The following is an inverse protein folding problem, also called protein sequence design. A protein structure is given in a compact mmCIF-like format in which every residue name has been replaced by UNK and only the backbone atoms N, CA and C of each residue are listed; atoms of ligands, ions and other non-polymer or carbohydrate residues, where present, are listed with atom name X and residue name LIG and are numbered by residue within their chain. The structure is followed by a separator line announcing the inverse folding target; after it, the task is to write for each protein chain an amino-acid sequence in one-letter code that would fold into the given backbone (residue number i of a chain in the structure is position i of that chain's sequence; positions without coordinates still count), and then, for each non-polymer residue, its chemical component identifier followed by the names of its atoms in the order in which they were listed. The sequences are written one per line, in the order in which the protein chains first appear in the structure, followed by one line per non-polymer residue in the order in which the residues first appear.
data_IF_308772846935
#
_entry.id   IF_308772846935
#
_cell.length_a   1.000
_cell.length_b   1.000
_cell.length_c   1.000
_cell.angle_alpha   90.00
_cell.angle_beta   90.00
_cell.angle_gamma   90.00
#
_symmetry.space_group_name_H-M   'P 1'
#
loop_
_entity.id
_entity.type
_entity.pdbx_description
1 polymer ?
#
# COMPACT_ATOMS: atom_id res chain seq x y z
N UNK A 1 -32.11 -7.94 21.16
CA UNK A 1 -32.00 -7.54 19.66
C UNK A 1 -30.34 -7.62 19.46
N UNK A 2 -29.37 -8.24 18.91
CA UNK A 2 -28.38 -8.40 18.55
C UNK A 2 -27.80 -7.20 17.99
N UNK A 3 -26.80 -6.64 18.56
CA UNK A 3 -26.37 -5.15 18.22
C UNK A 3 -25.21 -5.98 16.96
N UNK A 4 -25.73 -5.63 15.79
CA UNK A 4 -24.72 -6.22 14.86
C UNK A 4 -23.61 -5.08 15.01
N UNK A 5 -22.23 -5.74 15.07
CA UNK A 5 -21.05 -4.78 15.41
C UNK A 5 -20.76 -4.04 14.36
N UNK A 6 -20.56 -2.68 14.56
CA UNK A 6 -20.30 -1.35 12.98
C UNK A 6 -19.34 -2.07 12.64
N UNK A 7 -19.20 -1.62 10.75
CA UNK A 7 -18.27 -1.80 10.19
C UNK A 7 -17.07 -0.98 9.85
N UNK A 8 -16.42 -0.86 10.66
CA UNK A 8 -15.21 0.06 10.75
C UNK A 8 -14.59 0.07 9.16
N UNK A 9 -14.64 1.04 8.62
CA UNK A 9 -13.20 1.17 7.68
C UNK A 9 -12.14 1.92 7.62
N UNK A 10 -10.94 1.61 8.02
CA UNK A 10 -10.25 1.95 7.99
C UNK A 10 -9.61 2.92 6.85
N UNK A 11 -9.25 4.41 6.49
CA UNK A 11 -9.13 4.77 4.98
C UNK A 11 -7.66 5.32 5.40
N UNK A 12 -6.12 4.97 4.99
CA UNK A 12 -5.51 5.66 5.35
C UNK A 12 -4.46 5.85 3.95
N UNK A 13 -3.86 6.77 3.56
CA UNK A 13 -3.29 7.25 2.37
C UNK A 13 -1.86 6.17 1.94
N UNK A 14 -1.37 5.81 3.12
CA UNK A 14 -0.61 4.90 4.30
C UNK A 14 -0.58 3.72 4.52
N UNK A 15 -0.89 2.09 3.62
CA UNK A 15 -0.73 0.96 4.73
C UNK A 15 0.35 0.15 4.06
N UNK A 16 1.36 -0.17 5.34
CA UNK A 16 1.82 -1.08 4.86
C UNK A 16 1.95 -2.11 3.99
N UNK A 17 2.72 -2.95 3.39
CA UNK A 17 2.33 -4.34 3.06
C UNK A 17 2.25 -5.20 4.08
N UNK A 18 1.84 -6.45 4.32
CA UNK A 18 2.08 -7.17 5.23
C UNK A 18 3.48 -7.81 5.08
N UNK A 19 4.28 -8.54 5.51
CA UNK A 19 5.72 -9.06 5.65
C UNK A 19 5.49 -10.81 5.08
N UNK A 20 4.59 -11.15 4.88
CA UNK A 20 4.57 -12.49 4.28
C UNK A 20 4.41 -11.90 2.67
N UNK A 21 4.12 -10.65 2.05
CA UNK A 21 3.94 -10.32 0.92
C UNK A 21 5.40 -9.92 0.62
N UNK A 22 6.27 -9.37 1.37
CA UNK A 22 7.42 -8.65 1.17
C UNK A 22 8.55 -9.75 1.08
N UNK A 23 8.73 -10.61 2.20
CA UNK A 23 9.56 -11.78 2.08
C UNK A 23 9.02 -12.66 0.55
N UNK A 24 7.46 -12.69 -0.05
CA UNK A 24 7.38 -13.53 -1.71
C UNK A 24 8.46 -12.44 -2.50
N UNK A 25 8.47 -11.00 -2.28
CA UNK A 25 9.00 -10.23 -3.61
C UNK A 25 10.33 -10.28 -3.24
N UNK A 26 11.02 -10.97 -2.15
CA UNK A 26 12.21 -10.85 -1.65
C UNK A 26 12.81 -11.99 -2.45
N UNK A 27 12.30 -13.47 -2.11
CA UNK A 27 12.89 -14.03 -2.97
C UNK A 27 12.74 -13.86 -4.37
N UNK A 28 11.47 -12.98 -5.02
CA UNK A 28 11.53 -13.26 -6.38
C UNK A 28 11.85 -11.97 -7.13
N UNK A 29 12.48 -10.96 -6.19
CA UNK A 29 12.95 -9.91 -7.26
C UNK A 29 14.72 -9.50 -6.51
N UNK A 30 14.43 -9.77 -5.13
CA UNK A 30 15.38 -9.75 -4.25
C UNK A 30 15.62 -8.42 -3.52
N UNK A 31 16.42 -7.56 -2.48
CA UNK A 31 16.11 -7.12 -1.63
C UNK A 31 16.09 -5.46 -1.95
N UNK A 32 16.95 -4.93 -2.78
CA UNK A 32 16.53 -3.59 -3.16
C UNK A 32 14.93 -3.66 -4.22
N UNK A 33 14.63 -4.94 -4.78
CA UNK A 33 13.12 -4.21 -5.02
C UNK A 33 12.34 -4.53 -4.13
N UNK A 34 11.95 -5.14 -3.58
CA UNK A 34 11.47 -5.21 -2.38
C UNK A 34 11.42 -3.83 -1.87
N UNK A 35 12.18 -3.27 -1.59
CA UNK A 35 12.55 -2.13 -0.77
C UNK A 35 11.26 -1.16 -1.46
N UNK A 36 11.51 -1.34 -2.77
CA UNK A 36 10.90 -0.49 -4.04
C UNK A 36 9.43 -0.75 -3.94
N UNK A 37 9.21 -1.99 -3.69
CA UNK A 37 7.55 -1.75 -3.68
C UNK A 37 7.33 -1.90 -2.46
N UNK A 38 7.82 -2.13 -1.19
CA UNK A 38 7.11 -1.80 0.43
C UNK A 38 6.48 0.29 0.27
N UNK A 39 7.57 0.86 -0.81
CA UNK A 39 7.68 1.99 -0.45
C UNK A 39 6.15 2.43 -1.15
N UNK A 40 5.64 1.25 -2.42
CA UNK A 40 4.30 1.74 -2.97
C UNK A 40 3.36 2.08 -2.10
N UNK A 41 3.32 1.50 -1.40
CA UNK A 41 2.01 1.86 0.02
C UNK A 41 2.29 2.50 1.38
N UNK A 42 3.36 2.62 2.11
CA UNK A 42 4.22 3.68 2.71
C UNK A 42 5.48 3.71 2.94
N UNK A 43 5.62 5.40 3.59
CA UNK A 43 7.01 5.36 3.26
C UNK A 43 7.55 6.02 4.74
N UNK A 44 6.42 6.53 5.46
CA UNK A 44 6.88 6.54 6.96
C UNK A 44 6.62 5.59 7.90
N UNK A 45 6.44 6.11 9.05
CA UNK A 45 6.04 5.43 10.47
C UNK A 45 4.34 4.46 10.76
N UNK A 46 3.66 5.83 10.02
CA UNK A 46 1.79 5.37 9.91
C UNK A 46 1.61 4.21 9.44
N UNK A 47 2.11 3.94 8.12
CA UNK A 47 1.80 2.82 7.32
C UNK A 47 1.96 1.32 7.89
N UNK A 48 3.27 1.32 8.73
CA UNK A 48 2.82 -0.09 9.06
C UNK A 48 1.67 -0.33 10.78
N UNK A 49 1.75 1.23 11.26
CA UNK A 49 0.77 1.35 12.85
C UNK A 49 -0.62 0.64 12.12
N UNK A 50 -1.11 1.72 11.16
CA UNK A 50 -2.44 1.57 10.70
C UNK A 50 -2.19 0.12 10.54
N UNK A 51 -1.82 -0.73 9.51
CA UNK A 51 -1.49 -2.11 9.10
C UNK A 51 -1.93 -3.07 10.66
N UNK A 52 -1.26 -2.64 11.79
CA UNK A 52 -1.09 -3.15 13.12
C UNK A 52 -2.23 -2.94 13.69
N UNK A 53 -2.46 -1.73 14.03
CA UNK A 53 -4.04 -1.58 13.90
C UNK A 53 -5.48 -2.16 13.90
N UNK A 54 -5.21 -2.63 12.31
CA UNK A 54 -6.33 -3.29 11.75
C UNK A 54 -6.53 -4.51 11.98
N UNK A 55 -5.09 -5.09 12.12
CA UNK A 55 -4.76 -6.63 12.68
C UNK A 55 -5.48 -6.87 14.03
N UNK A 56 -5.17 -6.05 14.92
CA UNK A 56 -5.32 -5.94 16.36
C UNK A 56 -6.77 -5.71 16.94
N UNK A 57 -7.35 -4.77 15.90
CA UNK A 57 -9.00 -4.83 15.78
C UNK A 57 -9.66 -5.83 15.14
N UNK A 58 -8.87 -6.41 14.24
CA UNK A 58 -10.11 -7.36 14.02
C UNK A 58 -9.86 -9.10 14.73
N UNK A 59 -8.34 -9.26 15.65
CA UNK A 59 -8.50 -9.87 16.62
C UNK A 59 -9.39 -9.80 18.16
N UNK A 60 -9.61 -8.81 17.90
CA UNK A 60 -10.69 -8.15 18.90
C UNK A 60 -12.19 -9.10 18.60
N UNK A 61 -12.60 -8.84 17.37
CA UNK A 61 -13.79 -9.25 17.51
C UNK A 61 -14.45 -8.39 16.03
N UNK A 62 -13.93 -7.22 15.88
CA UNK A 62 -14.47 -5.98 15.09
C UNK A 62 -14.37 -6.23 13.88
N UNK A 63 -15.37 -5.91 12.57
CA UNK A 63 -15.29 -6.10 11.60
C UNK A 63 -14.72 -4.72 10.92
N UNK A 64 -13.37 -5.10 10.38
CA UNK A 64 -12.47 -3.76 10.08
C UNK A 64 -12.21 -4.09 8.58
N UNK A 65 -11.81 -3.61 8.13
CA UNK A 65 -11.40 -3.72 6.44
C UNK A 65 -10.30 -2.52 6.34
N UNK A 66 -9.14 -2.12 5.97
CA UNK A 66 -8.03 -1.45 5.66
C UNK A 66 -8.26 -1.53 4.21
N UNK A 67 -7.87 0.31 3.76
CA UNK A 67 -7.79 0.54 2.22
C UNK A 67 -6.89 1.64 2.43
N UNK A 68 -6.12 1.58 1.57
CA UNK A 68 -4.87 2.07 0.72
C UNK A 68 -4.71 2.35 -0.75
N UNK A 69 -4.16 3.51 -1.07
CA UNK A 69 -3.94 3.86 -2.31
C UNK A 69 -2.64 2.69 -2.57
N UNK A 70 -2.40 2.29 -4.04
CA UNK A 70 -1.01 1.61 -4.32
C UNK A 70 -0.63 2.78 -5.08
N UNK A 71 0.79 2.87 -4.38
CA UNK A 71 1.13 4.20 -6.19
C UNK A 71 1.92 3.17 -7.22
N UNK A 72 1.76 3.62 -8.16
CA UNK A 72 2.35 3.16 -9.42
C UNK A 72 3.77 3.22 -9.58
N UNK A 73 4.28 4.60 -9.30
CA UNK A 73 5.72 5.08 -8.62
C UNK A 73 6.34 5.25 -7.34
N UNK A 74 7.42 5.15 -7.10
CA UNK A 74 7.76 5.47 -6.40
C UNK A 74 9.13 6.66 -6.82
N UNK A 75 9.71 7.31 -5.76
CA UNK A 75 10.79 8.13 -5.92
C UNK A 75 12.00 7.57 -4.57
N UNK A 76 13.28 7.40 -5.59
CA UNK A 76 14.54 6.66 -4.63
C UNK A 76 15.50 7.63 -4.88
N UNK A 77 15.60 8.43 -3.17
CA UNK A 77 16.77 9.07 -3.30
C UNK A 77 18.20 8.79 -3.01
N UNK A 78 19.25 8.74 -3.26
CA UNK A 78 20.58 8.75 -3.37
C UNK A 78 21.64 9.67 -3.48
N UNK A 79 22.14 9.63 -2.52
CA UNK A 79 23.90 10.45 -1.63
C UNK A 79 24.37 10.21 -3.12
N UNK A 80 25.21 10.90 -3.68
CA UNK A 80 26.37 10.92 -4.60
C UNK A 80 27.40 11.35 -4.19
N UNK A 81 28.70 10.72 -4.71
CA UNK A 81 30.23 11.38 -3.93
C UNK A 81 30.21 12.78 -3.67
N UNK A 82 29.70 13.16 -4.56
CA UNK A 82 29.88 14.99 -4.70
C UNK A 82 28.79 15.83 -3.58
N UNK A 83 28.05 15.39 -2.93
CA UNK A 83 27.45 15.43 -1.49
C UNK A 83 25.68 15.61 -2.25
N UNK A 84 25.84 16.05 -3.64
CA UNK A 84 24.13 16.04 -4.74
C UNK A 84 23.19 14.49 -4.20
N UNK A 85 22.25 15.36 -3.88
CA UNK A 85 21.42 14.41 -3.90
C UNK A 85 20.40 14.22 -5.51
N UNK A 86 20.37 12.81 -5.85
CA UNK A 86 19.88 12.43 -6.87
C UNK A 86 18.39 11.36 -6.85
N UNK A 87 17.27 12.21 -7.41
CA UNK A 87 15.71 11.47 -7.15
C UNK A 87 15.68 11.08 -8.26
N UNK A 88 15.31 9.28 -7.87
CA UNK A 88 14.91 8.70 -9.09
C UNK A 88 13.35 8.31 -9.23
N UNK A 89 12.74 8.15 -9.98
CA UNK A 89 11.39 7.77 -10.15
C UNK A 89 11.48 6.42 -11.10
N UNK A 90 10.48 5.69 -10.06
CA UNK A 90 10.87 4.10 -10.58
C UNK A 90 9.35 3.46 -10.82
N UNK A 91 8.58 3.10 -11.75
CA UNK A 91 7.74 2.29 -11.74
C UNK A 91 7.91 1.36 -10.59
N UNK A 92 6.69 0.35 -10.26
CA UNK A 92 6.72 -1.03 -9.40
C UNK A 92 5.62 -1.10 -9.20
N UNK A 93 4.21 -0.48 -9.60
CA UNK A 93 2.86 -1.16 -9.91
C UNK A 93 2.57 -2.66 -10.35
N UNK A 94 3.42 -2.70 -11.15
CA UNK A 94 3.34 -4.41 -11.95
C UNK A 94 3.83 -5.12 -11.27
N UNK A 95 5.12 -5.47 -10.72
CA UNK A 95 5.13 -5.79 -9.57
C UNK A 95 4.35 -5.86 -8.11
N UNK A 96 3.88 -5.25 -7.53
CA UNK A 96 2.88 -5.42 -6.66
C UNK A 96 1.40 -5.74 -7.10
N UNK A 97 1.03 -5.53 -8.24
CA UNK A 97 -0.12 -6.48 -8.47
C UNK A 97 0.21 -7.68 -8.99
N UNK A 98 1.34 -8.34 -8.72
CA UNK A 98 1.80 -9.57 -9.33
C UNK A 98 1.70 -10.37 -7.62
N UNK A 99 1.75 -9.79 -6.43
CA UNK A 99 1.58 -10.06 -5.07
C UNK A 99 0.41 -9.95 -4.57
N UNK A 100 -0.80 -8.73 -4.88
CA UNK A 100 -1.81 -8.76 -4.55
C UNK A 100 -3.01 -9.46 -5.31
N UNK A 101 -4.55 -9.57 -5.15
CA UNK A 101 -5.00 -10.65 -5.36
C UNK A 101 -6.40 -9.54 -6.19
N UNK A 102 -6.26 -9.34 -7.06
CA UNK A 102 -7.60 -8.54 -7.32
C UNK A 102 -8.98 -9.15 -7.01
N UNK A 103 -9.74 -7.91 -6.63
CA UNK A 103 -10.88 -8.09 -6.50
C UNK A 103 -12.13 -7.76 -7.12
N UNK A 104 -13.40 -8.37 -7.02
CA UNK A 104 -14.34 -7.90 -8.09
C UNK A 104 -14.59 -6.38 -7.71
N UNK A 105 -14.32 -5.91 -6.68
CA UNK A 105 -14.68 -4.17 -6.76
C UNK A 105 -13.95 -3.48 -7.63
N UNK A 106 -15.02 -2.27 -8.02
CA UNK A 106 -14.42 -1.48 -9.08
C UNK A 106 -15.08 -0.15 -8.79
N UNK A 107 -14.99 0.96 -9.51
CA UNK A 107 -15.21 2.04 -8.62
C UNK A 107 -14.85 3.40 -9.85
N UNK A 108 -15.06 4.65 -10.05
CA UNK A 108 -14.47 5.68 -10.22
C UNK A 108 -14.29 6.47 -9.52
N UNK A 109 -12.79 6.88 -9.87
CA UNK A 109 -12.31 8.34 -9.01
C UNK A 109 -12.54 9.60 -9.41
N UNK A 110 -12.74 10.84 -9.13
CA UNK A 110 -13.00 11.75 -9.85
C UNK A 110 -11.87 12.29 -8.88
N UNK A 111 -10.76 12.65 -9.80
CA UNK A 111 -9.74 13.73 -9.09
C UNK A 111 -9.52 15.45 -9.18
N UNK A 112 -8.89 15.88 -8.52
CA UNK A 112 -9.10 17.03 -8.29
C UNK A 112 -8.66 18.13 -9.58
N UNK A 113 -8.15 17.64 -11.13
CA UNK A 113 -8.23 18.23 -11.98
C UNK A 113 -9.64 17.52 -13.10
N UNK A 114 -11.10 16.97 -11.94
CA UNK A 114 -11.74 16.68 -12.75
C UNK A 114 -11.89 15.64 -13.75
N UNK A 115 -10.46 14.86 -13.50
CA UNK A 115 -10.53 14.12 -14.82
C UNK A 115 -11.13 12.57 -13.88
N UNK A 116 -11.55 11.50 -14.77
CA UNK A 116 -12.33 10.31 -13.98
C UNK A 116 -11.27 9.44 -14.09
N UNK A 117 -11.19 8.46 -13.45
CA UNK A 117 -10.10 7.88 -13.31
C UNK A 117 -11.08 5.90 -12.86
N UNK A 118 -11.18 5.07 -13.90
CA UNK A 118 -11.26 3.63 -13.24
C UNK A 118 -10.28 3.14 -12.01
N UNK A 119 -10.77 2.90 -10.83
CA UNK A 119 -10.07 2.11 -9.73
C UNK A 119 -10.55 1.14 -9.72
N UNK A 120 -9.87 -0.10 -9.72
CA UNK A 120 -9.71 -1.74 -9.59
C UNK A 120 -9.24 -1.71 -8.08
N UNK A 121 -9.95 -2.46 -6.82
CA UNK A 121 -9.20 -3.09 -5.52
C UNK A 121 -8.42 -4.25 -6.01
N UNK A 122 -7.21 -4.37 -5.23
CA UNK A 122 -6.46 -5.34 -5.31
C UNK A 122 -6.23 -6.26 -4.20
#
# INVERSE_FOLDING_TARGET
MSSQNPFIIEVASELGFPSHLLSKAQTKWGVQRTREIAMATSVGGIGPLVRERTRIQSEKGLNVIGVSLLYEYVWIQKLLPNGTIQLQKKSVGKECKQLLTPTSLKFSLWLFNNQKLDVVVW
#
